data_IF_647938006609
#
_entry.id   IF_647938006609
#
_cell.length_a   1.000
_cell.length_b   1.000
_cell.length_c   1.000
_cell.angle_alpha   90.00
_cell.angle_beta   90.00
_cell.angle_gamma   90.00
#
_symmetry.space_group_name_H-M   'P 1'
#
loop_
_entity.id
_entity.type
_entity.pdbx_description
1 polymer ?
#
# COMPACT_ATOMS: atom_id res chain seq x y z
N UNK A 1 -17.07 26.89 -13.59
CA UNK A 1 -16.46 25.95 -13.81
C UNK A 1 -16.52 24.94 -14.71
N UNK A 2 -18.22 24.13 -14.28
CA UNK A 2 -18.36 23.10 -14.64
C UNK A 2 -19.13 23.10 -16.00
N UNK A 3 -20.13 24.57 -16.52
CA UNK A 3 -20.15 24.35 -17.88
C UNK A 3 -19.20 24.86 -18.98
N UNK A 4 -18.01 25.21 -18.38
CA UNK A 4 -16.86 25.38 -18.96
C UNK A 4 -15.91 24.17 -19.11
N UNK A 5 -15.90 23.60 -18.74
CA UNK A 5 -15.40 22.23 -18.55
C UNK A 5 -16.20 21.78 -19.58
N UNK A 6 -17.75 21.42 -19.59
CA UNK A 6 -18.62 20.76 -20.39
C UNK A 6 -18.24 21.01 -22.04
N UNK A 7 -18.01 22.64 -21.97
CA UNK A 7 -18.12 23.11 -23.53
C UNK A 7 -16.91 22.50 -23.87
N UNK A 8 -15.94 22.90 -23.30
CA UNK A 8 -14.22 22.34 -23.61
C UNK A 8 -14.23 20.97 -24.07
N UNK A 9 -15.22 19.68 -23.07
CA UNK A 9 -15.48 18.75 -23.65
C UNK A 9 -15.93 18.32 -25.19
N UNK A 10 -17.04 18.81 -25.37
CA UNK A 10 -17.62 18.94 -26.38
C UNK A 10 -17.31 19.43 -27.95
N UNK A 11 -16.00 20.67 -27.71
CA UNK A 11 -15.64 20.85 -28.33
C UNK A 11 -14.15 20.05 -29.37
N UNK A 12 -13.55 19.53 -27.55
CA UNK A 12 -12.74 18.41 -28.40
C UNK A 12 -13.36 17.28 -28.94
N UNK A 13 -14.30 17.39 -28.27
CA UNK A 13 -15.17 15.72 -29.03
C UNK A 13 -15.08 16.32 -30.60
N UNK A 14 -15.67 17.48 -30.39
CA UNK A 14 -15.84 17.91 -32.38
C UNK A 14 -14.68 18.17 -33.03
N UNK A 15 -13.66 18.36 -32.62
CA UNK A 15 -12.36 18.39 -33.56
C UNK A 15 -12.16 16.61 -33.22
N UNK A 16 -11.72 15.96 -32.57
CA UNK A 16 -11.45 14.71 -33.01
C UNK A 16 -12.34 14.10 -34.27
N UNK A 17 -13.27 14.24 -33.83
CA UNK A 17 -14.51 13.78 -34.44
C UNK A 17 -14.53 13.94 -36.25
N UNK A 18 -14.31 15.39 -36.51
CA UNK A 18 -13.78 15.86 -37.91
C UNK A 18 -12.63 16.00 -38.27
N UNK A 19 -10.91 16.21 -37.54
CA UNK A 19 -10.07 15.82 -38.13
C UNK A 19 -9.16 14.56 -37.50
N UNK A 20 -9.96 13.46 -36.81
CA UNK A 20 -9.40 12.15 -36.65
C UNK A 20 -10.26 10.73 -36.92
N UNK A 21 -11.46 11.15 -36.54
CA UNK A 21 -12.66 9.82 -36.66
C UNK A 21 -13.16 9.70 -38.10
N UNK A 22 -13.49 11.36 -39.27
CA UNK A 22 -13.88 10.82 -39.89
C UNK A 22 -12.45 10.86 -41.30
N UNK A 23 -11.92 11.26 -41.13
CA UNK A 23 -10.33 10.80 -41.90
C UNK A 23 -10.55 9.54 -42.24
N UNK A 24 -10.10 8.60 -41.13
CA UNK A 24 -9.99 7.55 -40.59
C UNK A 24 -11.04 6.74 -41.82
N UNK A 25 -12.16 7.00 -41.39
CA UNK A 25 -13.44 6.40 -41.73
C UNK A 25 -13.76 6.04 -42.95
N UNK A 26 -13.25 7.36 -43.96
CA UNK A 26 -13.33 7.19 -45.53
C UNK A 26 -12.14 6.30 -46.16
N UNK A 27 -12.63 5.17 -46.52
CA UNK A 27 -11.80 4.03 -46.80
C UNK A 27 -10.43 4.25 -47.84
N UNK A 28 -10.93 5.86 -48.76
CA UNK A 28 -10.24 6.35 -49.91
C UNK A 28 -9.11 7.35 -49.43
N UNK A 29 -8.88 7.95 -48.14
CA UNK A 29 -8.66 9.36 -47.64
C UNK A 29 -7.36 8.68 -47.49
N UNK A 30 -6.71 7.87 -46.73
CA UNK A 30 -5.58 7.31 -45.83
C UNK A 30 -5.02 6.48 -46.35
N UNK A 31 -4.19 5.79 -47.08
CA UNK A 31 -3.49 4.59 -47.40
C UNK A 31 -3.48 3.52 -45.85
N UNK A 32 -3.42 2.78 -46.31
CA UNK A 32 -3.43 1.31 -44.99
C UNK A 32 -1.95 1.76 -44.38
N UNK A 33 -0.70 2.01 -45.37
CA UNK A 33 0.57 2.06 -45.14
C UNK A 33 0.43 3.28 -43.79
N UNK A 34 0.16 4.42 -43.99
CA UNK A 34 -0.14 5.51 -43.33
C UNK A 34 -0.65 5.25 -42.21
N UNK A 35 -1.75 4.33 -42.29
CA UNK A 35 -2.98 4.56 -41.54
C UNK A 35 -1.93 3.10 -40.07
N UNK A 36 -0.82 2.32 -40.51
CA UNK A 36 -0.40 1.83 -39.54
C UNK A 36 0.72 2.68 -38.71
N UNK A 37 1.80 3.41 -40.03
CA UNK A 37 2.30 4.42 -39.27
C UNK A 37 1.97 5.37 -38.21
N UNK A 38 0.86 5.79 -38.48
CA UNK A 38 0.36 6.86 -37.53
C UNK A 38 0.27 5.95 -36.02
N UNK A 39 -0.88 5.44 -36.31
CA UNK A 39 -0.57 4.23 -35.20
C UNK A 39 0.04 3.80 -34.35
N UNK A 40 1.29 3.18 -35.04
CA UNK A 40 2.45 2.76 -34.29
C UNK A 40 2.95 4.35 -33.58
N UNK A 41 3.16 5.21 -34.61
CA UNK A 41 3.74 6.33 -33.61
C UNK A 41 3.20 6.92 -32.37
N UNK A 42 1.63 7.11 -32.69
CA UNK A 42 0.62 7.20 -31.53
C UNK A 42 0.69 6.29 -30.18
N UNK A 43 0.97 4.86 -30.10
CA UNK A 43 1.29 3.99 -29.47
C UNK A 43 2.13 4.25 -28.79
N UNK A 44 3.62 4.20 -29.88
CA UNK A 44 5.32 4.55 -29.50
C UNK A 44 5.21 5.79 -28.49
N UNK A 45 4.57 6.88 -28.79
CA UNK A 45 4.45 8.03 -27.74
C UNK A 45 3.97 7.49 -26.39
N UNK A 46 2.52 7.05 -26.44
CA UNK A 46 1.94 6.47 -24.93
C UNK A 46 3.17 5.32 -24.51
N UNK A 47 3.59 4.82 -25.06
CA UNK A 47 4.45 3.68 -24.19
C UNK A 47 5.32 4.13 -23.67
N UNK A 48 5.97 5.34 -24.37
CA UNK A 48 6.98 6.46 -23.72
C UNK A 48 6.94 6.77 -22.64
N UNK A 49 5.56 7.57 -22.85
CA UNK A 49 5.16 8.10 -21.61
C UNK A 49 4.29 7.57 -20.37
N UNK A 50 3.68 6.31 -20.62
CA UNK A 50 3.94 5.35 -19.73
C UNK A 50 4.73 4.51 -19.00
N UNK A 51 6.21 4.50 -19.71
CA UNK A 51 7.15 4.26 -19.06
C UNK A 51 8.16 5.37 -18.29
N UNK A 52 7.94 6.42 -18.86
CA UNK A 52 8.55 6.94 -18.08
C UNK A 52 8.15 7.74 -16.67
N UNK A 53 6.24 7.64 -16.66
CA UNK A 53 5.37 7.92 -15.69
C UNK A 53 5.75 6.90 -14.36
N UNK A 54 5.58 5.34 -15.51
CA UNK A 54 6.16 4.54 -13.79
C UNK A 54 7.48 4.74 -13.41
N UNK A 55 8.47 4.82 -14.01
CA UNK A 55 9.74 4.74 -13.35
C UNK A 55 9.78 6.27 -12.35
N UNK A 56 9.15 7.08 -12.79
CA UNK A 56 8.98 8.45 -11.83
C UNK A 56 7.91 8.29 -10.58
N UNK A 57 7.43 6.99 -10.32
CA UNK A 57 6.21 6.67 -9.44
C UNK A 57 4.71 7.92 -9.77
N UNK A 58 4.54 8.09 -11.07
CA UNK A 58 3.64 8.70 -11.13
C UNK A 58 3.84 10.50 -10.99
N UNK A 59 5.07 10.99 -10.65
CA UNK A 59 5.34 12.19 -10.53
C UNK A 59 4.73 12.46 -9.15
N UNK A 60 5.02 12.13 -8.07
CA UNK A 60 4.26 12.23 -6.74
C UNK A 60 4.57 14.06 -6.32
N UNK A 61 5.73 14.66 -6.85
CA UNK A 61 5.67 15.47 -6.47
C UNK A 61 5.13 16.80 -7.30
N UNK A 62 4.50 16.62 -8.26
CA UNK A 62 3.12 17.34 -9.09
C UNK A 62 2.25 18.40 -8.06
N UNK A 63 2.04 17.44 -7.24
CA UNK A 63 1.06 18.26 -6.14
C UNK A 63 1.64 17.82 -4.70
N UNK A 64 1.54 18.82 -4.07
CA UNK A 64 1.95 18.40 -2.57
C UNK A 64 1.04 17.42 -1.89
N UNK A 65 -0.22 17.45 -2.27
CA UNK A 65 -1.58 16.59 -1.89
C UNK A 65 -0.55 15.05 -2.34
N UNK A 66 -0.54 14.85 -3.39
CA UNK A 66 0.22 13.46 -4.44
C UNK A 66 0.94 13.52 -3.81
N UNK A 67 2.03 13.83 -2.75
CA UNK A 67 3.29 13.76 -2.35
C UNK A 67 3.48 12.73 -1.04
N UNK A 68 2.13 13.64 -0.02
CA UNK A 68 1.43 12.74 1.20
C UNK A 68 1.03 11.16 0.90
N UNK A 69 0.45 10.78 -0.63
CA UNK A 69 0.17 9.22 -0.94
C UNK A 69 1.36 8.71 -1.06
N UNK A 70 2.57 8.53 -1.13
CA UNK A 70 3.54 7.60 -1.19
C UNK A 70 3.43 6.36 -0.80
N UNK A 71 3.39 5.54 -1.02
CA UNK A 71 3.61 4.23 0.00
C UNK A 71 3.62 4.24 1.16
N UNK A 72 3.12 3.85 2.36
CA UNK A 72 3.29 4.22 3.64
C UNK A 72 3.63 2.95 4.12
N UNK A 73 5.09 2.74 4.56
CA UNK A 73 6.03 1.82 5.06
C UNK A 73 6.07 1.91 6.40
N UNK A 74 5.07 2.62 7.00
CA UNK A 74 5.38 3.26 8.43
C UNK A 74 6.91 4.34 8.44
N UNK A 75 7.93 3.77 9.32
CA UNK A 75 9.14 4.48 9.71
C UNK A 75 10.50 4.01 8.84
N UNK A 76 9.98 3.13 8.51
CA UNK A 76 11.00 2.23 6.91
C UNK A 76 10.82 1.13 6.01
N UNK A 77 11.02 0.84 4.83
CA UNK A 77 10.75 -0.11 4.52
C UNK A 77 11.26 -1.23 4.77
N UNK A 78 12.44 -1.32 5.62
CA UNK A 78 13.60 -2.64 6.03
C UNK A 78 12.77 -2.67 7.64
N UNK A 79 11.49 -2.29 8.06
CA UNK A 79 10.82 -2.40 8.94
C UNK A 79 9.15 -3.69 8.57
N UNK A 80 8.94 -3.27 7.10
CA UNK A 80 8.27 -4.60 6.90
C UNK A 80 9.10 -5.78 6.21
N UNK A 81 8.35 -6.96 7.35
CA UNK A 81 8.18 -7.96 7.46
C UNK A 81 9.41 -8.41 8.94
N UNK A 82 9.98 -7.04 9.38
CA UNK A 82 11.29 -7.32 10.50
C UNK A 82 10.22 -7.30 11.90
N UNK A 83 10.23 -8.73 12.52
CA UNK A 83 9.69 -9.08 13.55
C UNK A 83 10.57 -8.96 14.65
N UNK A 84 11.89 -8.14 14.85
CA UNK A 84 13.02 -8.06 15.81
C UNK A 84 13.10 -6.33 16.20
N UNK A 85 13.19 -5.98 17.47
CA UNK A 85 13.83 -4.62 17.78
C UNK A 85 14.89 -4.20 17.15
N UNK A 86 14.97 -3.50 15.72
CA UNK A 86 15.30 -2.81 15.08
C UNK A 86 15.34 -1.60 15.01
N UNK A 87 16.77 -0.84 15.87
CA UNK A 87 16.75 0.89 15.85
C UNK A 87 16.21 1.54 14.44
N UNK A 88 16.16 1.22 13.61
CA UNK A 88 15.18 2.07 12.25
C UNK A 88 13.78 1.75 12.46
N UNK A 89 13.50 0.65 13.07
CA UNK A 89 11.80 0.71 13.40
C UNK A 89 11.31 0.77 14.25
N UNK A 90 11.95 1.61 15.56
CA UNK A 90 11.96 2.32 17.13
C UNK A 90 12.02 4.02 16.17
N UNK A 91 10.62 4.41 17.13
CA UNK A 91 10.61 5.69 17.19
C UNK A 91 11.64 7.02 18.53
N UNK A 92 11.69 6.48 19.84
CA UNK A 92 12.54 6.83 20.57
C UNK A 92 12.00 5.75 21.54
N UNK A 93 13.51 5.67 22.46
CA UNK A 93 13.51 4.71 23.24
C UNK A 93 13.27 5.53 24.92
N UNK A 94 12.79 4.90 25.92
CA UNK A 94 12.37 3.50 26.17
C UNK A 94 11.01 3.34 25.10
N UNK A 95 11.47 2.13 24.41
CA UNK A 95 10.25 1.89 23.79
C UNK A 95 8.81 0.84 24.54
N UNK A 96 7.68 1.09 24.57
CA UNK A 96 6.43 1.11 25.68
C UNK A 96 5.34 0.46 25.08
N UNK A 97 5.42 0.38 23.42
CA UNK A 97 4.14 0.87 22.55
C UNK A 97 4.62 -0.45 21.20
N UNK A 98 4.28 -1.38 20.93
CA UNK A 98 3.88 -2.43 19.96
C UNK A 98 3.22 -1.62 18.87
N UNK A 99 3.25 -1.55 18.02
CA UNK A 99 2.37 -1.95 16.72
C UNK A 99 2.65 -3.03 15.88
N UNK A 100 1.53 -3.87 15.70
CA UNK A 100 1.56 -5.51 15.15
C UNK A 100 0.36 -5.16 14.31
N UNK A 101 0.67 -5.45 13.24
CA UNK A 101 -0.44 -5.96 11.63
C UNK A 101 0.47 -5.80 10.59
N UNK A 102 -0.47 -5.48 9.71
CA UNK A 102 -0.37 -5.33 8.41
C UNK A 102 0.28 -3.79 7.69
N UNK A 103 -0.22 -3.73 6.28
CA UNK A 103 -0.41 -2.49 5.33
C UNK A 103 -1.33 -0.94 6.56
N UNK A 104 -2.08 -1.58 6.78
CA UNK A 104 -2.67 -0.87 7.73
C UNK A 104 -2.70 -0.05 9.16
N UNK A 105 -1.68 -1.00 9.61
CA UNK A 105 -1.03 -0.78 10.83
C UNK A 105 -0.08 0.13 10.65
N UNK A 106 0.71 -0.07 9.31
CA UNK A 106 1.84 1.18 8.83
C UNK A 106 1.08 2.68 8.80
N UNK A 107 0.33 2.63 8.44
CA UNK A 107 -0.43 3.80 8.22
C UNK A 107 -1.10 4.84 9.70
N UNK A 108 -0.58 4.26 11.05
CA UNK A 108 -0.70 4.61 12.39
C UNK A 108 0.15 4.59 12.89
N UNK A 109 1.68 4.41 12.00
CA UNK A 109 3.06 4.42 12.64
C UNK A 109 3.43 5.64 13.16
N UNK A 110 3.75 6.65 12.36
CA UNK A 110 3.80 7.99 12.39
C UNK A 110 2.98 8.76 13.55
N UNK A 111 1.48 8.71 12.96
CA UNK A 111 0.94 9.57 13.88
C UNK A 111 1.35 9.10 15.51
N UNK A 112 1.26 7.24 15.26
CA UNK A 112 1.18 6.98 16.87
C UNK A 112 2.05 7.40 17.66
N UNK A 113 3.34 7.42 16.79
CA UNK A 113 4.36 7.86 17.70
C UNK A 113 4.86 9.48 17.76
N UNK A 114 4.28 10.00 17.20
CA UNK A 114 4.08 11.38 17.23
C UNK A 114 3.13 12.02 18.36
N UNK A 115 2.55 11.35 18.26
CA UNK A 115 1.26 11.71 19.80
C UNK A 115 1.72 10.80 21.35
N UNK A 116 2.73 10.19 21.67
CA UNK A 116 3.29 9.57 22.26
C UNK A 116 4.25 9.87 22.94
N UNK A 117 4.83 10.15 24.15
CA UNK A 117 6.18 10.61 24.21
C UNK A 117 6.89 9.37 24.60
N UNK A 118 6.09 8.34 24.76
CA UNK A 118 7.36 6.89 25.11
C UNK A 118 7.03 6.04 23.46
N UNK A 119 8.09 5.68 23.47
CA UNK A 119 8.63 5.24 22.24
C UNK A 119 7.74 3.94 21.54
N UNK A 120 7.79 3.47 20.27
CA UNK A 120 6.71 2.99 19.73
C UNK A 120 7.80 2.42 18.55
N UNK A 121 7.32 0.71 18.49
CA UNK A 121 8.04 0.16 17.80
C UNK A 121 7.03 -0.38 16.89
N UNK A 122 7.86 -0.54 15.59
CA UNK A 122 7.00 -0.78 13.92
C UNK A 122 7.35 -2.54 13.98
N UNK A 123 5.89 -3.34 14.02
CA UNK A 123 6.59 -5.21 13.62
C UNK A 123 4.92 -5.24 13.24
N UNK A 124 5.48 -4.80 11.09
CA UNK A 124 4.54 -4.65 10.44
C UNK A 124 4.69 -5.51 9.34
N UNK A 125 4.34 -6.45 8.49
CA UNK A 125 4.46 -7.15 7.28
C UNK A 125 2.91 -7.33 6.69
N UNK A 126 3.43 -6.14 5.13
CA UNK A 126 2.54 -6.10 4.31
C UNK A 126 1.86 -7.52 3.66
N UNK A 127 0.88 -7.54 3.10
CA UNK A 127 -0.13 -8.79 2.86
C UNK A 127 -0.55 -9.59 3.88
N UNK A 128 -0.16 -9.59 5.32
CA UNK A 128 -0.09 -10.10 5.88
C UNK A 128 -1.36 -10.19 7.32
N UNK A 129 -2.33 -10.51 7.18
CA UNK A 129 -3.15 -10.25 8.16
C UNK A 129 -3.20 -10.92 9.79
N UNK A 130 -3.45 -10.11 10.66
CA UNK A 130 -3.48 -10.97 11.77
C UNK A 130 -4.72 -12.22 12.39
N UNK A 131 -3.90 -13.12 12.44
CA UNK A 131 -4.73 -14.38 12.40
C UNK A 131 -3.79 -15.45 11.79
N UNK A 132 -2.49 -15.31 11.31
CA UNK A 132 -1.39 -15.63 10.35
C UNK A 132 -2.42 -16.58 9.26
N UNK A 133 -3.08 -15.48 8.42
CA UNK A 133 -3.65 -15.62 6.92
C UNK A 133 -2.74 -14.76 5.99
N UNK A 134 -2.52 -15.12 5.04
CA UNK A 134 -1.80 -14.57 3.74
C UNK A 134 -3.45 -14.09 3.19
N UNK A 135 -2.84 -12.22 2.82
CA UNK A 135 -4.50 -12.06 1.87
C UNK A 135 -4.15 -12.96 0.85
N UNK A 136 -2.70 -13.68 0.14
CA UNK A 136 -2.94 -13.88 -1.03
C UNK A 136 -2.85 -15.59 -0.50
N UNK A 137 -3.77 -16.30 -1.29
CA UNK A 137 -3.28 -18.00 -1.18
C UNK A 137 -2.55 -18.61 -1.21
N UNK A 138 -1.25 -18.23 -1.05
CA UNK A 138 -0.13 -18.81 -1.42
C UNK A 138 0.26 -19.99 -0.27
N UNK A 139 0.40 -20.44 0.25
CA UNK A 139 0.88 -21.54 1.08
C UNK A 139 2.36 -21.15 1.88
N UNK A 140 3.13 -20.81 0.86
CA UNK A 140 4.34 -20.38 1.32
C UNK A 140 4.27 -18.76 2.00
N UNK A 141 3.39 -18.21 1.89
CA UNK A 141 3.54 -16.39 2.27
C UNK A 141 2.28 -16.72 3.49
N UNK A 142 1.63 -17.71 3.61
CA UNK A 142 0.66 -17.76 4.75
C UNK A 142 2.05 -18.77 5.91
N UNK A 143 2.89 -19.45 5.34
CA UNK A 143 3.79 -19.82 6.42
C UNK A 143 4.94 -18.55 6.25
N UNK A 144 4.98 -17.66 5.60
CA UNK A 144 5.98 -16.80 6.34
C UNK A 144 5.10 -15.52 7.18
N UNK A 145 4.02 -15.31 7.14
CA UNK A 145 3.48 -14.77 7.92
C UNK A 145 3.06 -14.79 9.14
N UNK A 146 2.97 -16.26 9.46
CA UNK A 146 2.56 -17.03 10.48
C UNK A 146 4.02 -17.01 11.63
N UNK A 147 5.39 -17.07 10.61
CA UNK A 147 6.72 -17.12 11.50
C UNK A 147 6.88 -15.42 12.02
N UNK A 148 6.07 -14.55 11.51
CA UNK A 148 5.96 -13.40 11.57
C UNK A 148 5.84 -12.69 12.39
N UNK A 149 4.77 -12.98 12.69
CA UNK A 149 3.30 -12.98 13.95
C UNK A 149 3.92 -13.77 15.51
N UNK A 150 4.67 -15.06 15.01
CA UNK A 150 5.22 -15.49 16.01
C UNK A 150 6.16 -15.03 16.90
N UNK A 151 7.35 -14.30 15.84
CA UNK A 151 8.65 -13.95 16.49
C UNK A 151 8.01 -12.27 17.16
N UNK A 152 7.27 -11.62 16.41
CA UNK A 152 7.04 -10.45 16.73
C UNK A 152 6.19 -10.85 18.40
N UNK A 153 5.46 -11.42 18.63
CA UNK A 153 4.81 -11.85 19.71
C UNK A 153 5.59 -12.23 20.84
N UNK A 154 6.23 -12.84 20.44
CA UNK A 154 7.97 -13.25 20.93
C UNK A 154 8.82 -12.09 21.41
N UNK A 155 9.28 -11.51 20.61
CA UNK A 155 9.74 -9.96 20.72
C UNK A 155 9.23 -8.72 21.58
N UNK A 156 7.88 -8.73 21.81
CA UNK A 156 7.29 -8.17 22.83
C UNK A 156 7.19 -8.83 23.81
N UNK A 157 6.85 -10.13 24.43
CA UNK A 157 6.98 -10.84 25.43
C UNK A 157 7.99 -10.90 26.34
N UNK A 158 9.62 -10.89 24.87
CA UNK A 158 10.53 -10.75 26.09
C UNK A 158 11.12 -9.02 26.46
N UNK A 159 10.32 -8.15 25.55
CA UNK A 159 10.59 -6.70 26.37
C UNK A 159 9.58 -6.26 26.78
N UNK A 160 10.15 -6.37 28.33
CA UNK A 160 9.15 -6.35 29.39
C UNK A 160 8.70 -4.79 29.52
N UNK A 161 9.43 -3.71 28.92
CA UNK A 161 9.24 -2.55 28.89
C UNK A 161 7.74 -2.15 27.68
N UNK A 162 7.62 -2.72 26.66
CA UNK A 162 6.39 -2.74 26.22
C UNK A 162 5.17 -3.35 26.76
N UNK A 163 4.15 -2.30 27.23
CA UNK A 163 3.15 -2.54 28.11
C UNK A 163 1.63 -2.30 26.83
N UNK A 164 1.78 -1.64 25.85
CA UNK A 164 1.06 -1.60 24.92
C UNK A 164 1.06 -2.20 23.73
N UNK A 165 -0.12 -2.33 23.32
CA UNK A 165 0.02 -3.24 21.33
C UNK A 165 -0.89 -2.96 20.88
N UNK A 166 -0.95 -2.29 20.11
CA UNK A 166 -1.97 -1.88 18.85
C UNK A 166 -1.74 -2.68 18.18
N UNK A 167 -3.43 -3.19 17.70
CA UNK A 167 -3.24 -4.40 16.62
C UNK A 167 -4.00 -3.34 15.52
N UNK A 168 -3.79 -3.64 14.30
CA UNK A 168 -4.31 -2.68 12.66
C UNK A 168 -3.89 -3.93 12.11
N UNK A 169 -4.90 -4.61 11.07
CA UNK A 169 -5.18 -5.36 10.19
C UNK A 169 -6.86 -5.08 9.25
N UNK A 170 -6.65 -5.88 8.45
CA UNK A 170 -7.76 -5.90 7.74
C UNK A 170 -8.50 -6.74 8.56
N UNK A 171 -9.61 -6.90 9.46
CA UNK A 171 -10.58 -7.80 10.12
C UNK A 171 -11.16 -8.57 9.17
N UNK A 172 -11.80 -7.79 8.38
CA UNK A 172 -12.66 -8.68 7.19
C UNK A 172 -12.07 -9.91 6.89
N UNK A 173 -10.75 -10.47 6.70
CA UNK A 173 -10.67 -11.36 6.36
C UNK A 173 -10.66 -12.86 6.95
N UNK A 174 -11.04 -12.02 8.77
CA UNK A 174 -10.55 -13.43 10.10
C UNK A 174 -12.67 -13.64 10.23
N UNK A 175 -13.02 -14.27 8.61
CA UNK A 175 -14.33 -14.22 8.63
C UNK A 175 -14.04 -15.81 8.68
N UNK A 176 -13.53 -16.83 8.64
CA UNK A 176 -13.18 -18.04 8.74
C UNK A 176 -13.41 -18.40 10.35
N UNK A 177 -13.26 -20.31 10.64
CA UNK A 177 -13.64 -20.38 11.87
C UNK A 177 -11.76 -20.45 11.97
N UNK A 178 -10.80 -21.09 11.27
CA UNK A 178 -9.71 -21.18 11.72
C UNK A 178 -8.70 -20.11 11.52
N UNK A 179 -8.95 -18.75 11.08
CA UNK A 179 -8.61 -17.18 11.46
C UNK A 179 -8.77 -16.49 12.46
N UNK A 180 -9.91 -16.99 13.44
CA UNK A 180 -10.46 -16.46 14.44
C UNK A 180 -10.05 -17.25 15.31
N UNK A 181 -10.02 -18.71 15.06
CA UNK A 181 -9.17 -19.55 16.62
C UNK A 181 -7.47 -18.91 16.15
N UNK A 182 -6.51 -18.87 15.59
CA UNK A 182 -5.85 -18.25 15.13
C UNK A 182 -5.34 -16.60 15.56
N UNK A 183 -6.16 -16.02 15.68
CA UNK A 183 -6.56 -14.81 15.97
C UNK A 183 -6.58 -14.72 17.78
N UNK A 184 -7.37 -15.54 17.89
CA UNK A 184 -7.68 -15.68 19.77
C UNK A 184 -6.49 -15.81 20.00
N UNK A 185 -6.19 -16.81 19.59
CA UNK A 185 -4.29 -17.59 20.13
C UNK A 185 -3.12 -16.32 19.97
N UNK A 186 -3.11 -15.81 19.09
CA UNK A 186 -2.40 -14.21 19.10
C UNK A 186 -2.61 -13.50 20.18
N UNK A 187 -3.67 -13.15 20.54
CA UNK A 187 -3.74 -12.34 21.89
C UNK A 187 -3.88 -13.14 22.64
N UNK A 188 -4.13 -14.42 23.31
CA UNK A 188 -3.61 -15.25 24.13
C UNK A 188 -2.18 -15.12 24.50
N UNK A 189 -1.45 -15.45 23.27
CA UNK A 189 -0.09 -15.20 23.92
C UNK A 189 0.53 -13.59 23.87
N UNK A 190 -0.61 -12.77 23.81
CA UNK A 190 0.32 -11.54 24.36
C UNK A 190 0.38 -11.32 25.56
N UNK A 191 1.24 -12.77 26.34
CA UNK A 191 1.17 -11.95 27.88
C UNK A 191 1.31 -10.88 28.26
N UNK A 192 0.89 -9.98 29.58
CA UNK A 192 0.38 -8.67 30.54
C UNK A 192 0.58 -7.60 29.46
N UNK A 193 -0.23 -7.84 28.46
CA UNK A 193 0.04 -6.40 27.60
C UNK A 193 -1.42 -6.03 27.98
N UNK A 194 -1.81 -4.81 27.58
CA UNK A 194 -3.11 -4.10 27.49
C UNK A 194 -2.85 -3.78 25.63
N UNK A 195 -4.04 -4.44 24.92
CA UNK A 195 -4.07 -4.79 23.65
C UNK A 195 -4.98 -3.54 23.57
N UNK A 196 -5.03 -2.96 22.16
CA UNK A 196 -5.77 -1.62 21.62
C UNK A 196 -5.99 -2.24 20.15
#
# INVERSE_FOLDING_TARGET
QTIFILVLILFISYLTWVFVETPFRKKNKISKKLFFIITGFCCGILLTLSIVGHFNGGFPERSELLSKFKKNNGFNLECNGNAILNSKCISVKPVKIAILGNSYAMHFVSSLAESNKSGVVQLTMDTCSVGYVSTYQDINDSLNCRQFFKESVKTINKNKEIQTVYISSLFGEILDKESRESFVTLLNDLENKSII
#
